data_IF_708571008773
#
_entry.id   IF_708571008773
#
_cell.length_a   1.000
_cell.length_b   1.000
_cell.length_c   1.000
_cell.angle_alpha   90.00
_cell.angle_beta   90.00
_cell.angle_gamma   90.00
#
_symmetry.space_group_name_H-M   'P 1'
#
loop_
_entity.id
_entity.type
_entity.pdbx_description
1 polymer ?
#
# COMPACT_ATOMS: atom_id res chain seq x y z
N UNK A 1 -17.78 -7.41 13.71
CA UNK A 1 -16.66 -8.02 12.28
C UNK A 1 -16.37 -7.22 11.13
N UNK A 2 -17.43 -6.45 10.31
CA UNK A 2 -17.06 -5.99 9.26
C UNK A 2 -15.82 -5.24 9.24
N UNK A 3 -15.80 -3.84 10.56
CA UNK A 3 -14.49 -3.64 10.62
C UNK A 3 -13.33 -3.90 10.88
N UNK A 4 -13.60 -5.34 11.39
CA UNK A 4 -11.78 -5.75 11.87
C UNK A 4 -11.29 -6.54 10.01
N UNK A 5 -12.77 -6.84 9.34
CA UNK A 5 -11.61 -7.33 7.95
C UNK A 5 -11.93 -6.37 6.91
N UNK A 6 -12.72 -5.17 7.14
CA UNK A 6 -12.00 -3.91 6.92
C UNK A 6 -10.84 -3.72 6.94
N UNK A 7 -10.19 -3.64 7.82
CA UNK A 7 -8.87 -3.10 8.48
C UNK A 7 -8.32 -3.99 8.08
N UNK A 8 -8.14 -5.55 7.97
CA UNK A 8 -7.43 -6.51 7.50
C UNK A 8 -7.39 -6.31 6.15
N UNK A 9 -8.21 -6.16 5.34
CA UNK A 9 -7.90 -6.16 3.84
C UNK A 9 -7.55 -4.84 3.68
N UNK A 10 -7.91 -3.66 4.05
CA UNK A 10 -7.02 -2.01 3.82
C UNK A 10 -5.55 -2.47 4.15
N UNK A 11 -4.68 -3.12 5.37
CA UNK A 11 -3.91 -3.33 5.73
C UNK A 11 -3.18 -4.16 4.51
N UNK A 12 -3.29 -5.14 4.47
CA UNK A 12 -2.93 -6.32 3.20
C UNK A 12 -2.87 -5.24 2.07
N UNK A 13 -3.93 -4.53 1.04
CA UNK A 13 -3.73 -3.87 0.54
C UNK A 13 -2.28 -2.38 0.43
N UNK A 14 -2.22 -1.85 1.39
CA UNK A 14 -1.81 -0.81 1.81
C UNK A 14 0.18 -1.96 1.86
N UNK A 15 -0.14 -2.99 2.77
CA UNK A 15 1.85 -3.68 2.91
C UNK A 15 1.93 -4.22 1.54
N UNK A 16 0.77 -5.15 0.32
CA UNK A 16 1.42 -4.88 -0.76
C UNK A 16 1.87 -4.48 -1.97
N UNK A 17 0.67 -3.27 -1.89
CA UNK A 17 0.87 -1.94 -2.63
C UNK A 17 2.52 -0.73 -2.21
N UNK A 18 2.83 -0.62 -1.08
CA UNK A 18 3.78 -0.19 -0.48
C UNK A 18 5.07 -0.91 -0.63
N UNK A 19 5.14 -2.29 0.20
CA UNK A 19 6.14 -2.75 -0.25
C UNK A 19 6.53 -3.63 -1.16
N UNK A 20 5.43 -3.57 -2.24
CA UNK A 20 5.47 -3.88 -3.79
C UNK A 20 6.37 -2.62 -4.67
N UNK A 21 6.18 -1.76 -4.18
CA UNK A 21 6.84 -0.82 -5.29
C UNK A 21 8.60 -0.65 -4.38
N UNK A 22 8.60 -0.56 -2.94
CA UNK A 22 10.04 -1.11 -2.45
C UNK A 22 10.59 -2.43 -3.53
N UNK A 23 10.10 -3.76 -3.26
CA UNK A 23 10.43 -4.75 -4.07
C UNK A 23 10.81 -4.23 -5.53
N UNK A 24 10.16 -3.23 -6.25
CA UNK A 24 10.13 -3.20 -7.63
C UNK A 24 11.44 -2.29 -7.94
N UNK A 25 11.78 -1.18 -6.66
CA UNK A 25 12.65 -0.27 -6.81
C UNK A 25 14.20 -0.88 -6.39
N UNK A 26 13.92 -1.82 -5.54
CA UNK A 26 15.43 -2.54 -4.39
C UNK A 26 15.75 -3.75 -5.47
N UNK A 27 15.18 -4.56 -6.19
CA UNK A 27 15.17 -5.69 -6.33
C UNK A 27 16.12 -5.61 -7.85
N UNK A 28 17.36 -6.29 -7.79
CA UNK A 28 18.12 -6.31 -9.20
C UNK A 28 16.99 -6.73 -10.86
N UNK A 29 16.58 -7.49 -10.46
CA UNK A 29 15.85 -8.32 -11.63
C UNK A 29 13.94 -7.81 -11.87
N UNK A 30 13.96 -6.38 -11.86
CA UNK A 30 12.53 -5.72 -11.79
C UNK A 30 12.45 -4.35 -12.90
N UNK A 31 11.73 -4.21 -13.76
CA UNK A 31 11.52 -3.07 -14.28
C UNK A 31 11.38 -1.46 -13.95
N UNK A 32 11.32 -1.54 -12.54
CA UNK A 32 11.87 -0.16 -11.82
C UNK A 32 13.18 -0.37 -11.40
N UNK A 33 13.73 -1.18 -10.92
CA UNK A 33 15.26 -0.88 -10.94
C UNK A 33 16.22 0.28 -10.70
N UNK A 34 16.35 0.47 -9.78
CA UNK A 34 17.19 1.86 -9.39
C UNK A 34 16.63 2.73 -10.07
N UNK A 35 14.78 3.14 -9.95
CA UNK A 35 13.92 4.31 -10.27
C UNK A 35 14.35 5.25 -9.57
N UNK A 36 14.73 4.80 -8.23
CA UNK A 36 15.08 6.57 -7.08
C UNK A 36 14.01 6.64 -6.03
N UNK A 37 14.11 7.55 -5.25
CA UNK A 37 13.41 7.35 -4.13
C UNK A 37 11.56 8.19 -4.19
N UNK A 38 11.38 9.14 -5.36
CA UNK A 38 10.92 9.14 -5.56
C UNK A 38 9.31 7.87 -6.44
N UNK A 39 9.95 7.34 -7.04
CA UNK A 39 9.06 6.57 -7.36
C UNK A 39 8.51 5.51 -6.19
N UNK A 40 9.14 5.37 -5.04
CA UNK A 40 8.99 4.73 -3.92
C UNK A 40 7.59 5.41 -2.87
N UNK A 41 7.96 6.91 -2.79
CA UNK A 41 7.17 7.58 -2.20
C UNK A 41 6.12 7.92 -2.84
N UNK A 42 6.27 7.66 -4.35
CA UNK A 42 4.98 8.14 -4.94
C UNK A 42 3.85 6.72 -4.82
N UNK A 43 4.98 5.93 -4.73
CA UNK A 43 4.04 4.58 -5.32
C UNK A 43 3.07 3.97 -3.72
N UNK A 44 3.98 4.37 -2.68
CA UNK A 44 3.33 4.21 -1.41
C UNK A 44 2.48 5.22 -1.38
N UNK A 45 2.32 6.38 -1.56
CA UNK A 45 1.39 7.39 -1.01
C UNK A 45 -0.34 7.16 -2.05
N UNK A 46 0.20 6.72 -3.30
CA UNK A 46 -1.17 6.01 -3.68
C UNK A 46 -1.87 4.53 -3.38
N UNK A 47 -0.52 3.98 -2.89
CA UNK A 47 -0.91 2.55 -2.17
C UNK A 47 -1.97 3.08 -0.40
N UNK A 48 -1.73 3.83 -0.48
CA UNK A 48 -2.18 4.65 0.93
C UNK A 48 -4.10 5.02 0.38
N UNK A 49 -3.59 5.74 -0.62
CA UNK A 49 -5.50 6.39 -0.98
C UNK A 49 -5.82 5.42 -1.54
N UNK A 50 -5.15 3.88 -2.25
CA UNK A 50 -6.32 2.78 -3.12
C UNK A 50 -6.62 2.08 -1.41
N UNK A 51 -5.86 2.11 -0.81
CA UNK A 51 -6.51 1.18 0.79
C UNK A 51 -7.34 2.09 1.34
N UNK A 52 -7.51 3.40 1.58
CA UNK A 52 -8.57 3.84 2.20
C UNK A 52 -9.82 4.46 1.31
N UNK A 53 -9.76 4.15 0.20
CA UNK A 53 -10.74 4.51 -0.99
C UNK A 53 -11.83 3.35 -0.64
N UNK A 54 -11.07 1.91 -0.69
CA UNK A 54 -11.32 0.43 -0.45
C UNK A 54 -12.60 -0.17 0.82
N UNK A 55 -11.59 1.08 2.22
CA UNK A 55 -12.17 0.72 3.17
C UNK A 55 -12.89 1.50 4.43
N UNK A 56 -12.38 2.82 3.81
CA UNK A 56 -12.65 3.96 4.58
C UNK A 56 -13.96 4.24 4.59
N UNK A 57 -15.35 3.72 4.14
CA UNK A 57 -16.87 3.82 4.19
C UNK A 57 -17.15 2.58 5.52
N UNK A 58 -16.29 1.87 5.72
CA UNK A 58 -16.46 0.42 6.85
C UNK A 58 -15.60 0.50 7.95
N UNK A 59 -14.59 0.84 7.71
CA UNK A 59 -14.05 1.25 9.22
C UNK A 59 -13.17 2.21 9.67
N UNK A 60 -13.55 3.43 8.84
CA UNK A 60 -12.93 4.36 8.88
C UNK A 60 -11.09 4.41 8.12
N UNK A 61 -10.97 3.51 7.63
CA UNK A 61 -9.69 3.35 7.25
C UNK A 61 -8.38 3.81 7.90
N UNK A 62 -8.32 2.70 9.64
CA UNK A 62 -7.02 3.09 10.37
C UNK A 62 -5.74 2.89 9.62
N UNK A 63 -5.73 1.45 8.99
CA UNK A 63 -5.13 -0.04 8.69
C UNK A 63 -3.60 0.84 9.37
N UNK A 64 -3.38 1.30 10.06
CA UNK A 64 -2.39 1.27 11.30
C UNK A 64 -2.57 1.06 13.01
N UNK A 65 -2.13 0.46 13.39
CA UNK A 65 -2.28 0.47 14.35
C UNK A 65 -2.19 1.77 15.67
#
# INVERSE_FOLDING_TARGET
>A
MEAFLAELVGTCILVILGDGVVANVVLARTKGHQSGWIVITAGWGLGVAVAVYCVGRISGAHINP
#
